data_IF_496546230712
#
_entry.id   IF_496546230712
#
_cell.length_a   1.000
_cell.length_b   1.000
_cell.length_c   1.000
_cell.angle_alpha   90.00
_cell.angle_beta   90.00
_cell.angle_gamma   90.00
#
_symmetry.space_group_name_H-M   'P 1'
#
loop_
_entity.id
_entity.type
_entity.pdbx_description
1 polymer ?
#
# COMPACT_ATOMS: atom_id res chain seq x y z
N UNK A 1 -6.91 7.42 21.73
CA UNK A 1 -6.26 7.90 20.21
C UNK A 1 -4.80 6.91 19.65
N UNK A 2 -3.88 7.53 21.01
CA UNK A 2 -2.62 6.84 20.61
C UNK A 2 -1.93 5.22 20.67
N UNK A 3 -3.18 4.28 20.95
CA UNK A 3 -3.55 3.40 21.02
C UNK A 3 -3.67 2.97 19.61
N UNK A 4 -4.83 3.30 18.65
CA UNK A 4 -5.15 3.15 17.94
C UNK A 4 -4.18 3.82 17.03
N UNK A 5 -3.58 4.73 16.49
CA UNK A 5 -2.28 4.88 15.65
C UNK A 5 -1.00 4.08 15.82
N UNK A 6 -0.75 3.53 16.90
CA UNK A 6 -0.13 2.55 17.24
C UNK A 6 -0.12 1.40 16.54
N UNK A 7 -1.50 0.87 16.78
CA UNK A 7 -2.28 0.16 15.77
C UNK A 7 -2.36 0.28 14.19
N UNK A 8 -2.10 1.37 14.08
CA UNK A 8 -1.67 1.84 12.69
C UNK A 8 -0.56 2.06 12.07
N UNK A 9 0.27 2.11 12.59
CA UNK A 9 1.53 1.69 12.41
C UNK A 9 2.19 0.17 12.28
N UNK A 10 1.96 -0.57 13.25
CA UNK A 10 2.21 -2.22 13.34
C UNK A 10 1.18 -2.72 11.93
N UNK A 11 -0.07 -2.29 11.81
CA UNK A 11 -0.81 -2.90 10.36
C UNK A 11 0.06 -2.32 9.08
N UNK A 12 0.59 -1.14 9.10
CA UNK A 12 1.47 -0.58 8.10
C UNK A 12 2.69 -1.46 7.77
N UNK A 13 3.14 -2.11 9.23
CA UNK A 13 4.80 -2.53 8.82
C UNK A 13 4.21 -4.00 8.94
N UNK A 14 3.47 -4.64 8.91
CA UNK A 14 2.90 -5.97 8.71
C UNK A 14 2.60 -6.25 7.24
N UNK A 15 2.01 -5.20 6.59
CA UNK A 15 1.89 -4.98 4.97
C UNK A 15 3.13 -4.68 4.29
N UNK A 16 3.95 -3.73 4.80
CA UNK A 16 5.71 -3.82 4.16
C UNK A 16 5.89 -5.26 4.42
N UNK A 17 6.16 -5.94 5.48
CA UNK A 17 6.93 -7.49 5.55
C UNK A 17 5.89 -8.27 4.74
N UNK A 18 4.74 -7.95 4.56
CA UNK A 18 3.66 -9.08 3.89
C UNK A 18 3.92 -8.87 2.31
N UNK A 19 4.64 -7.44 1.69
CA UNK A 19 5.04 -7.10 0.58
C UNK A 19 6.19 -7.96 -0.31
N UNK A 20 7.56 -7.41 0.82
CA UNK A 20 8.52 -8.73 1.25
C UNK A 20 8.72 -10.08 0.63
N UNK A 21 7.50 -10.59 1.33
CA UNK A 21 6.91 -11.87 1.43
C UNK A 21 7.22 -12.56 -0.24
N UNK A 22 6.65 -11.50 -1.25
CA UNK A 22 5.50 -11.62 -2.78
C UNK A 22 4.50 -12.57 -2.33
N UNK A 23 3.61 -13.25 -1.83
CA UNK A 23 2.91 -13.97 -1.15
C UNK A 23 1.41 -13.29 -0.62
N UNK A 24 0.45 -13.49 -1.83
CA UNK A 24 -0.82 -12.59 -1.86
C UNK A 24 -1.41 -13.47 -0.52
N UNK A 25 -1.42 -14.33 -0.13
CA UNK A 25 -2.61 -14.66 1.30
C UNK A 25 -1.65 -13.48 2.71
N UNK A 26 -0.51 -13.65 2.64
CA UNK A 26 -0.13 -12.58 3.65
C UNK A 26 -0.51 -10.80 3.51
N UNK A 27 -0.68 -10.39 2.03
CA UNK A 27 -0.66 -9.23 1.59
C UNK A 27 -1.88 -8.45 1.71
N UNK A 28 -3.07 -9.83 1.59
CA UNK A 28 -4.49 -9.50 1.54
C UNK A 28 -4.98 -9.68 3.00
N UNK A 29 -4.29 -10.49 4.08
CA UNK A 29 -4.40 -10.42 5.55
C UNK A 29 -4.02 -8.64 6.02
N UNK A 30 -2.67 -8.67 5.71
CA UNK A 30 -2.36 -7.41 6.27
C UNK A 30 -2.69 -5.94 5.71
N UNK A 31 -3.33 -5.79 4.39
CA UNK A 31 -3.97 -5.32 3.75
C UNK A 31 -5.49 -5.47 4.93
N UNK A 32 -6.40 -6.02 5.44
CA UNK A 32 -7.73 -6.05 5.92
C UNK A 32 -7.15 -5.44 7.06
N UNK A 33 -6.32 -5.89 7.89
CA UNK A 33 -5.67 -5.50 9.28
C UNK A 33 -5.77 -3.90 8.87
N UNK A 34 -4.92 -3.71 7.60
CA UNK A 34 -4.45 -2.06 7.79
C UNK A 34 -6.21 -0.92 7.46
N UNK A 35 -7.37 -1.57 7.30
CA UNK A 35 -8.66 -1.59 6.57
C UNK A 35 -9.00 -0.95 7.87
N UNK A 36 -9.02 -1.96 9.00
CA UNK A 36 -9.84 -2.24 10.50
C UNK A 36 -8.99 -0.98 11.70
N UNK A 37 -7.80 -0.68 11.15
CA UNK A 37 -6.62 -0.12 11.95
C UNK A 37 -7.20 1.64 11.49
N UNK A 38 -7.15 1.74 9.85
CA UNK A 38 -7.80 2.94 9.65
C UNK A 38 -9.57 3.15 9.96
N UNK A 39 -10.02 2.44 9.97
CA UNK A 39 -11.54 2.50 10.49
C UNK A 39 -11.96 2.89 12.27
N UNK A 40 -10.81 2.12 12.84
CA UNK A 40 -10.25 1.97 14.41
C UNK A 40 -9.57 3.71 14.84
N UNK A 41 -8.61 4.53 13.92
CA UNK A 41 -8.53 5.73 13.79
C UNK A 41 -9.88 6.98 13.68
N UNK A 42 -10.31 6.28 12.58
CA UNK A 42 -11.46 7.09 12.22
C UNK A 42 -12.28 7.09 13.35
N UNK A 43 -12.91 6.38 13.56
CA UNK A 43 -13.96 6.18 14.88
C UNK A 43 -13.74 6.72 16.03
N UNK A 44 -12.03 7.03 16.78
CA UNK A 44 -11.92 7.78 17.62
C UNK A 44 -12.06 9.61 17.44
N UNK A 45 -11.71 9.81 16.18
CA UNK A 45 -12.86 11.26 15.89
C UNK A 45 -12.11 12.16 16.52
N UNK A 46 -11.17 13.29 15.72
CA UNK A 46 -10.70 14.39 16.07
C UNK A 46 -8.90 14.00 16.09
N UNK A 47 -8.00 14.38 15.41
CA UNK A 47 -6.68 14.31 15.61
C UNK A 47 -6.53 15.84 17.19
N UNK A 48 -6.22 15.34 18.18
CA UNK A 48 -5.88 15.87 19.40
C UNK A 48 -4.67 16.94 18.90
N UNK A 49 -4.60 17.66 19.06
CA UNK A 49 -3.50 19.04 18.69
C UNK A 49 -2.07 18.53 19.70
N UNK A 50 -2.17 17.24 19.72
CA UNK A 50 -0.62 17.00 21.18
C UNK A 50 0.23 17.01 19.88
N UNK A 51 0.89 17.53 20.38
CA UNK A 51 2.66 17.65 19.49
C UNK A 51 2.89 15.78 19.76
N UNK A 52 2.64 15.11 20.51
CA UNK A 52 2.98 13.16 20.76
C UNK A 52 1.90 13.19 19.22
N UNK A 53 0.51 13.39 19.45
CA UNK A 53 -0.23 12.82 18.43
C UNK A 53 0.28 13.38 16.62
N UNK A 54 0.81 14.39 16.82
CA UNK A 54 1.57 15.01 15.45
C UNK A 54 2.19 14.13 14.97
N UNK A 55 3.50 13.58 15.72
CA UNK A 55 4.76 12.71 15.54
C UNK A 55 4.26 11.43 14.86
N UNK A 56 3.31 10.65 15.27
CA UNK A 56 2.46 9.17 15.49
C UNK A 56 2.10 9.63 14.11
N UNK A 57 1.48 10.41 13.65
CA UNK A 57 0.66 11.21 12.51
C UNK A 57 1.88 10.94 11.08
N UNK A 58 3.13 11.58 11.34
CA UNK A 58 4.16 11.91 10.99
C UNK A 58 5.05 10.60 10.64
N UNK A 59 4.73 9.70 11.45
CA UNK A 59 5.48 8.18 11.43
C UNK A 59 4.65 7.45 10.79
N UNK A 60 3.15 7.19 10.43
CA UNK A 60 2.34 6.29 10.20
C UNK A 60 2.20 7.32 8.77
N UNK A 61 2.61 8.41 8.13
CA UNK A 61 2.27 8.81 6.85
C UNK A 61 4.41 8.10 6.35
N UNK A 62 5.06 8.28 6.97
CA UNK A 62 6.24 7.80 5.94
C UNK A 62 5.81 5.83 5.73
N UNK A 63 5.45 5.93 6.66
CA UNK A 63 5.28 4.17 6.08
C UNK A 63 4.10 3.86 5.30
N UNK A 64 3.41 4.91 4.72
CA UNK A 64 2.64 4.92 3.67
C UNK A 64 3.24 5.42 2.73
N UNK A 65 3.90 6.06 2.17
CA UNK A 65 4.98 6.61 1.35
C UNK A 65 6.07 5.04 0.75
N UNK A 66 6.24 4.36 1.59
CA UNK A 66 7.22 2.95 1.97
C UNK A 66 6.35 2.05 1.03
N UNK A 67 4.74 1.48 1.76
CA UNK A 67 4.63 1.13 1.01
C UNK A 67 3.74 1.17 -0.15
N UNK A 68 3.79 2.42 -0.39
CA UNK A 68 3.48 3.14 -1.50
C UNK A 68 4.06 2.46 -3.06
N UNK A 69 5.31 2.90 -2.84
CA UNK A 69 6.36 3.11 -3.18
C UNK A 69 6.99 1.02 -3.66
N UNK A 70 6.44 0.58 -2.59
CA UNK A 70 6.79 -1.34 -2.67
C UNK A 70 5.60 -1.40 -3.46
N UNK A 71 4.85 -1.19 -3.62
CA UNK A 71 3.52 -1.66 -4.15
C UNK A 71 3.74 -1.34 -5.42
N UNK A 72 3.88 -0.35 -5.77
CA UNK A 72 4.26 0.18 -7.28
C UNK A 72 5.54 -0.73 -8.36
N UNK A 73 6.85 -0.76 -7.17
CA UNK A 73 7.85 -1.83 -7.52
C UNK A 73 6.88 -3.41 -7.93
N UNK A 74 6.53 -3.99 -7.15
CA UNK A 74 6.31 -4.78 -7.00
C UNK A 74 5.20 -5.22 -8.50
N UNK A 75 3.83 -4.22 -8.33
CA UNK A 75 3.16 -3.98 -9.91
C UNK A 75 4.31 -4.36 -10.92
N UNK A 76 5.23 -3.59 -11.30
CA UNK A 76 5.98 -3.60 -12.30
C UNK A 76 6.84 -4.63 -12.19
N UNK A 77 7.38 -5.25 -11.34
CA UNK A 77 8.06 -6.69 -11.68
C UNK A 77 7.30 -7.74 -11.91
N UNK A 78 5.95 -7.54 -11.38
CA UNK A 78 5.03 -8.75 -11.61
C UNK A 78 4.24 -8.31 -13.52
N UNK A 79 4.20 -6.98 -13.64
CA UNK A 79 4.27 -6.78 -15.33
C UNK A 79 5.48 -7.30 -16.20
N UNK A 80 6.86 -6.74 -15.64
CA UNK A 80 7.76 -7.59 -16.31
C UNK A 80 7.93 -9.13 -16.40
N UNK A 81 7.23 -9.76 -15.49
CA UNK A 81 7.71 -11.14 -15.67
C UNK A 81 6.41 -11.47 -16.58
N UNK A 82 5.12 -11.31 -16.69
CA UNK A 82 3.93 -11.38 -17.56
C UNK A 82 4.53 -10.74 -18.89
N UNK A 83 4.94 -9.63 -19.57
CA UNK A 83 5.72 -9.49 -20.73
C UNK A 83 6.57 -10.73 -21.33
N UNK A 84 7.36 -10.68 -20.12
CA UNK A 84 8.49 -11.74 -20.64
C UNK A 84 8.13 -12.94 -21.52
N UNK A 85 6.98 -13.71 -20.44
CA UNK A 85 6.23 -14.54 -20.51
C UNK A 85 5.41 -14.43 -22.15
N UNK A 86 5.09 -13.67 -21.98
CA UNK A 86 4.06 -13.12 -23.16
C UNK A 86 4.90 -13.13 -24.61
N UNK A 87 6.24 -12.28 -24.54
CA UNK A 87 6.84 -12.78 -25.44
C UNK A 87 7.45 -14.12 -25.53
N UNK A 88 7.78 -15.09 -24.67
CA UNK A 88 8.14 -16.64 -25.03
C UNK A 88 7.05 -17.25 -25.82
N UNK A 89 5.91 -16.53 -25.51
CA UNK A 89 4.76 -17.73 -26.44
C UNK A 89 4.41 -16.86 -27.75
N UNK A 90 4.96 -15.57 -28.13
CA UNK A 90 4.86 -15.13 -29.24
C UNK A 90 3.64 -13.99 -29.52
N UNK A 91 3.08 -13.71 -28.11
CA UNK A 91 2.37 -13.08 -28.40
C UNK A 91 3.13 -11.54 -28.09
N UNK A 92 1.99 -10.53 -28.76
CA UNK A 92 2.73 -9.21 -28.70
C UNK A 92 2.33 -8.74 -27.42
N UNK A 93 3.17 -7.25 -26.88
CA UNK A 93 3.48 -6.99 -25.61
C UNK A 93 2.23 -6.08 -25.37
N UNK A 94 1.62 -6.04 -23.82
CA UNK A 94 0.35 -5.87 -23.79
C UNK A 94 1.29 -3.91 -23.38
N UNK A 95 0.29 -3.13 -24.35
CA UNK A 95 0.65 -1.85 -24.24
C UNK A 95 0.04 -1.40 -23.02
N UNK A 96 1.03 -1.30 -22.25
CA UNK A 96 0.66 -0.95 -20.20
C UNK A 96 -0.57 0.55 -20.27
N UNK A 97 -1.13 0.61 -19.28
CA UNK A 97 -1.95 1.52 -18.78
C UNK A 97 -1.20 2.62 -18.71
N UNK A 98 -1.07 3.66 -20.17
CA UNK A 98 -1.05 5.17 -20.05
C UNK A 98 -1.80 6.16 -19.56
N UNK A 99 -1.76 6.83 -18.27
CA UNK A 99 -2.07 7.69 -18.18
C UNK A 99 -3.08 8.78 -19.24
N UNK A 100 -3.82 8.57 -19.94
CA UNK A 100 -3.77 9.30 -21.51
C UNK A 100 -6.09 8.89 -21.60
N UNK A 101 -6.52 8.60 -20.05
CA UNK A 101 -7.85 8.09 -20.49
C UNK A 101 -8.36 9.03 -19.39
N UNK A 102 -8.06 10.10 -18.78
CA UNK A 102 -8.04 11.14 -17.99
C UNK A 102 -8.29 12.86 -18.24
N UNK A 103 -8.05 12.98 -19.93
CA UNK A 103 -8.65 14.34 -20.39
C UNK A 103 -9.13 13.83 -21.83
N UNK A 104 -10.28 13.75 -21.73
CA UNK A 104 -11.21 13.42 -22.79
C UNK A 104 -13.01 14.19 -22.09
N UNK A 105 -13.15 15.43 -22.11
CA UNK A 105 -14.13 15.85 -22.12
C UNK A 105 -15.33 15.70 -21.02
#
# INVERSE_FOLDING_TARGET
MIAALAGLARAQEQLVFALDSGRVEPIETATRALGEALAQVKRQGGLETTPEARDAVAGALGLVDAAAIRTNFLAEQARRRLDALMRARGAPPRIGYTRAAQHSA
#
